data_IF_774407777190
#
_entry.id   IF_774407777190
#
_cell.length_a   1.000
_cell.length_b   1.000
_cell.length_c   1.000
_cell.angle_alpha   90.00
_cell.angle_beta   90.00
_cell.angle_gamma   90.00
#
_symmetry.space_group_name_H-M   'P 1'
#
loop_
_entity.id
_entity.type
_entity.pdbx_description
1 polymer ?
#
# COMPACT_ATOMS: atom_id res chain seq x y z
N UNK A 1 -9.67 -20.13 26.02
CA UNK A 1 -10.03 -19.01 26.87
C UNK A 1 -9.14 -18.00 27.10
N UNK A 2 -7.81 -17.66 27.06
CA UNK A 2 -6.77 -17.09 27.30
C UNK A 2 -6.78 -16.30 25.51
N UNK A 3 -6.68 -17.13 24.25
CA UNK A 3 -6.62 -16.59 23.07
C UNK A 3 -8.29 -15.81 22.41
N UNK A 4 -8.84 -15.88 23.38
CA UNK A 4 -10.04 -15.41 22.61
C UNK A 4 -10.00 -14.28 23.75
N UNK A 5 -10.05 -14.35 24.49
CA UNK A 5 -9.53 -13.09 25.39
C UNK A 5 -8.64 -11.82 24.85
N UNK A 6 -7.35 -12.48 24.34
CA UNK A 6 -6.33 -11.73 23.98
C UNK A 6 -7.21 -10.79 22.64
N UNK A 7 -7.97 -11.69 21.93
CA UNK A 7 -8.26 -11.08 20.59
C UNK A 7 -9.46 -10.17 21.14
N UNK A 8 -10.33 -10.11 21.92
CA UNK A 8 -11.41 -9.09 22.19
C UNK A 8 -10.51 -7.98 22.93
N UNK A 9 -9.40 -8.20 23.90
CA UNK A 9 -8.78 -6.99 24.19
C UNK A 9 -8.44 -6.14 23.10
N UNK A 10 -7.82 -6.56 21.87
CA UNK A 10 -6.77 -6.07 21.15
C UNK A 10 -7.81 -5.84 19.57
N UNK A 11 -9.17 -6.06 19.90
CA UNK A 11 -10.31 -5.68 18.57
C UNK A 11 -10.94 -4.12 19.92
N UNK A 12 -10.86 -4.92 20.83
CA UNK A 12 -11.41 -3.24 21.57
C UNK A 12 -10.60 -2.23 21.48
N UNK A 13 -9.26 -2.47 21.22
CA UNK A 13 -7.99 -1.21 21.59
C UNK A 13 -7.96 -0.80 20.45
N UNK A 14 -8.35 -0.88 19.09
CA UNK A 14 -8.54 -0.67 17.76
C UNK A 14 -9.66 -0.10 17.51
N UNK A 15 -10.80 -0.55 18.22
CA UNK A 15 -12.43 0.13 18.18
C UNK A 15 -12.41 1.39 18.88
N UNK A 16 -11.65 1.55 19.71
CA UNK A 16 -11.28 2.67 21.19
C UNK A 16 -10.27 3.76 19.54
N UNK A 17 -9.40 3.15 19.38
CA UNK A 17 -8.38 3.93 18.50
C UNK A 17 -8.80 4.72 17.44
N UNK A 18 -10.00 3.71 16.22
CA UNK A 18 -10.46 4.36 15.30
C UNK A 18 -11.87 5.56 15.33
N UNK A 19 -12.48 5.56 16.57
CA UNK A 19 -12.66 6.65 16.82
C UNK A 19 -12.38 7.84 16.87
N UNK A 20 -10.93 8.15 16.81
CA UNK A 20 -10.67 9.44 16.24
C UNK A 20 -10.07 9.40 15.20
N UNK A 21 -10.39 8.45 14.01
CA UNK A 21 -10.15 8.82 12.94
C UNK A 21 -10.98 10.09 12.05
N UNK A 22 -10.38 10.44 11.00
CA UNK A 22 -11.11 11.63 10.12
C UNK A 22 -12.31 11.20 9.52
N UNK A 23 -13.57 11.66 9.65
CA UNK A 23 -14.67 10.66 8.87
C UNK A 23 -14.92 11.36 7.25
N UNK A 24 -14.18 12.13 6.77
CA UNK A 24 -14.16 13.02 5.76
C UNK A 24 -12.90 11.94 4.56
N UNK A 25 -12.60 10.99 5.28
CA UNK A 25 -11.48 9.83 4.18
C UNK A 25 -12.13 8.64 4.80
N UNK A 26 -13.01 8.57 5.26
CA UNK A 26 -13.66 7.11 5.43
C UNK A 26 -14.53 6.21 4.46
N UNK A 27 -14.81 6.94 3.47
CA UNK A 27 -14.72 6.44 1.78
C UNK A 27 -13.79 6.53 0.78
N UNK A 28 -13.05 6.64 1.03
CA UNK A 28 -11.52 6.84 0.24
C UNK A 28 -11.10 5.20 0.14
N UNK A 29 -10.58 5.04 -0.95
CA UNK A 29 -9.94 4.02 -1.43
C UNK A 29 -8.83 3.74 -0.38
N UNK A 30 -8.55 2.49 0.25
CA UNK A 30 -7.78 1.66 1.04
C UNK A 30 -7.49 2.55 2.53
N UNK A 31 -9.00 3.66 2.66
CA UNK A 31 -9.11 3.97 3.77
C UNK A 31 -9.86 3.46 5.11
N UNK A 32 -10.59 2.34 5.03
CA UNK A 32 -11.13 1.03 5.82
C UNK A 32 -11.26 0.73 6.94
N UNK A 33 -9.72 0.36 6.87
CA UNK A 33 -8.83 -0.54 8.00
C UNK A 33 -7.26 -0.25 7.31
N UNK A 34 -6.55 -0.54 7.97
CA UNK A 34 -4.82 -0.69 7.87
C UNK A 34 -4.53 -2.24 7.19
N UNK A 35 -5.60 -3.14 7.25
CA UNK A 35 -5.22 -4.25 6.98
C UNK A 35 -5.19 -4.47 5.77
N UNK A 36 -5.50 -3.65 4.76
CA UNK A 36 -5.77 -3.79 2.90
C UNK A 36 -4.50 -3.49 2.43
N UNK A 37 -3.85 -2.76 2.80
CA UNK A 37 -2.81 -1.95 2.78
C UNK A 37 -1.69 -3.02 2.68
N UNK A 38 -1.59 -2.87 4.10
CA UNK A 38 -0.47 -4.10 4.80
C UNK A 38 -0.52 -5.18 4.26
N UNK A 39 -1.65 -6.23 3.55
CA UNK A 39 -1.51 -7.05 3.21
C UNK A 39 -0.85 -7.24 1.41
N UNK A 40 -1.53 -6.03 0.62
CA UNK A 40 -0.92 -5.32 -0.37
C UNK A 40 0.60 -5.33 0.11
N UNK A 41 1.41 -4.63 0.51
CA UNK A 41 2.77 -4.18 1.41
C UNK A 41 3.39 -5.48 1.41
N UNK A 42 2.66 -6.17 2.54
CA UNK A 42 3.31 -7.84 2.25
C UNK A 42 3.31 -9.00 0.97
N UNK A 43 2.72 -8.57 0.21
CA UNK A 43 2.25 -9.67 -0.74
C UNK A 43 3.54 -8.84 -2.04
N UNK A 44 3.40 -7.48 -2.07
CA UNK A 44 4.32 -6.79 -2.53
C UNK A 44 6.29 -6.88 -1.77
N UNK A 45 6.91 -6.73 -1.04
CA UNK A 45 7.75 -7.55 -0.17
C UNK A 45 7.93 -8.59 -0.53
N UNK A 46 6.87 -9.99 -0.62
CA UNK A 46 7.34 -11.12 -0.90
C UNK A 46 7.88 -11.32 -2.15
N UNK A 47 7.01 -10.85 -2.75
CA UNK A 47 7.13 -10.78 -4.65
C UNK A 47 8.35 -10.64 -5.20
N UNK A 48 8.44 -9.32 -4.70
CA UNK A 48 10.41 -8.03 -5.20
C UNK A 48 11.09 -9.27 -4.18
N UNK A 49 11.20 -9.61 -2.92
CA UNK A 49 12.87 -10.07 -2.67
C UNK A 49 12.70 -11.75 -2.77
N UNK A 50 11.83 -12.61 -2.89
CA UNK A 50 11.71 -14.10 -3.28
C UNK A 50 11.06 -14.51 -4.76
N UNK A 51 9.79 -14.00 -4.77
CA UNK A 51 9.59 -14.93 -5.83
C UNK A 51 9.75 -14.16 -7.28
N UNK A 52 9.90 -12.98 -7.60
CA UNK A 52 10.47 -12.08 -8.55
C UNK A 52 11.97 -12.75 -9.13
N UNK A 53 12.75 -12.52 -8.07
CA UNK A 53 14.07 -13.45 -8.28
C UNK A 53 14.08 -14.63 -9.26
N UNK A 54 12.85 -15.55 -7.77
CA UNK A 54 13.20 -16.85 -8.54
C UNK A 54 12.69 -16.96 -9.62
N UNK A 55 11.83 -16.35 -10.36
CA UNK A 55 11.25 -16.61 -11.50
C UNK A 55 11.65 -16.01 -12.86
N UNK A 56 12.72 -14.89 -12.46
CA UNK A 56 13.55 -14.43 -13.79
C UNK A 56 14.88 -14.96 -13.45
N UNK A 57 15.51 -16.47 -12.36
CA UNK A 57 16.90 -16.77 -12.35
C UNK A 57 17.39 -17.20 -13.64
N UNK A 58 16.47 -17.91 -14.27
CA UNK A 58 16.65 -18.65 -15.68
C UNK A 58 16.22 -17.94 -17.03
N UNK A 59 16.12 -16.64 -16.58
CA UNK A 59 15.20 -15.97 -18.13
C UNK A 59 15.99 -14.35 -17.77
N UNK A 60 16.30 -14.04 -19.23
CA UNK A 60 16.89 -12.59 -20.04
C UNK A 60 15.91 -11.54 -18.87
N UNK A 61 16.65 -10.27 -18.88
CA UNK A 61 15.76 -9.42 -18.01
C UNK A 61 14.82 -8.81 -20.14
N UNK A 62 13.80 -8.01 -18.56
CA UNK A 62 12.63 -7.45 -19.60
C UNK A 62 13.39 -6.18 -20.31
N UNK A 63 13.29 -5.85 -21.50
CA UNK A 63 13.48 -4.38 -22.01
C UNK A 63 12.10 -3.48 -22.19
N UNK A 64 12.24 -2.73 -20.79
CA UNK A 64 10.80 -1.81 -20.28
C UNK A 64 11.45 -0.77 -20.83
N UNK A 65 12.11 -0.45 -21.49
CA UNK A 65 12.51 1.34 -22.12
C UNK A 65 11.73 1.78 -22.16
N UNK A 66 10.69 2.03 -22.82
CA UNK A 66 9.63 2.77 -23.18
C UNK A 66 8.61 2.72 -22.21
N UNK A 67 8.05 1.95 -21.36
CA UNK A 67 7.30 1.61 -19.56
C UNK A 67 8.00 2.65 -18.76
N UNK A 68 9.03 2.64 -18.76
CA UNK A 68 9.64 3.26 -17.79
C UNK A 68 9.89 4.78 -18.03
N UNK A 69 10.09 5.15 -19.56
CA UNK A 69 9.54 6.55 -20.13
C UNK A 69 8.47 7.22 -19.61
N UNK A 70 7.59 6.09 -19.75
CA UNK A 70 6.31 6.39 -19.76
C UNK A 70 5.62 6.58 -18.69
N UNK A 71 6.41 5.72 -17.42
CA UNK A 71 5.91 5.90 -15.94
C UNK A 71 6.57 6.86 -15.23
N UNK A 72 8.20 7.18 -15.19
CA UNK A 72 8.38 8.47 -15.04
C UNK A 72 7.51 9.82 -15.81
N UNK A 73 7.56 10.25 -16.87
CA UNK A 73 6.91 11.12 -17.10
C UNK A 73 5.37 11.29 -16.53
N UNK A 74 4.66 10.27 -16.23
CA UNK A 74 3.55 10.70 -15.75
C UNK A 74 3.76 10.70 -13.91
N UNK A 75 4.86 10.17 -13.51
CA UNK A 75 5.43 10.14 -11.96
C UNK A 75 5.64 11.94 -11.98
N UNK A 76 6.34 12.51 -12.68
CA UNK A 76 6.44 13.72 -12.73
C UNK A 76 5.34 14.73 -12.78
N UNK A 77 4.75 14.45 -13.83
CA UNK A 77 3.11 14.93 -14.28
C UNK A 77 2.78 15.17 -12.62
N UNK A 78 2.18 13.78 -12.41
CA UNK A 78 1.34 13.76 -11.29
C UNK A 78 1.90 14.42 -9.62
N UNK A 79 3.48 14.48 -9.61
CA UNK A 79 4.09 15.71 -9.01
C UNK A 79 3.77 16.56 -8.75
N UNK A 80 3.91 17.51 -9.58
CA UNK A 80 3.63 18.97 -10.20
C UNK A 80 2.10 19.08 -9.92
N UNK A 81 0.87 18.26 -10.26
CA UNK A 81 -0.04 18.10 -9.83
C UNK A 81 -0.22 18.25 -8.32
N UNK A 82 0.12 17.20 -7.64
CA UNK A 82 -0.39 17.14 -6.29
C UNK A 82 0.43 18.13 -5.70
N UNK A 83 1.82 18.73 -6.18
CA UNK A 83 2.60 20.19 -5.75
C UNK A 83 1.41 21.33 -5.80
N UNK A 84 1.16 21.82 -7.29
CA UNK A 84 0.15 22.63 -6.89
C UNK A 84 -1.14 22.54 -6.37
N UNK A 85 -2.05 21.30 -5.93
CA UNK A 85 -3.03 21.44 -4.91
C UNK A 85 -2.66 21.43 -3.63
N UNK A 86 -1.51 21.13 -3.23
CA UNK A 86 -1.09 21.36 -1.70
C UNK A 86 -0.66 23.06 -1.65
N UNK A 87 -0.17 23.69 -3.02
CA UNK A 87 0.44 25.11 -2.06
C UNK A 87 -0.71 25.95 -2.99
N UNK A 88 -1.61 25.46 -3.60
CA UNK A 88 -2.78 26.61 -4.15
C UNK A 88 -4.20 26.01 -3.95
#
# INVERSE_FOLDING_TARGET
MAFSDLTSRTVRLYDNWIKDADPRVEDWLLMSSPLPQTILLGLYVYFVTSLGPKLMENRKPFELKKVMITYNFFIVLFSVYMCYEILF
#
